data_IF_793961247297
#
_entry.id   IF_793961247297
#
_cell.length_a   1.000
_cell.length_b   1.000
_cell.length_c   1.000
_cell.angle_alpha   90.00
_cell.angle_beta   90.00
_cell.angle_gamma   90.00
#
_symmetry.space_group_name_H-M   'P 1'
#
loop_
_entity.id
_entity.type
_entity.pdbx_description
1 polymer ?
#
# COMPACT_ATOMS: atom_id res chain seq x y z
N UNK A 1 42.23 64.88 -65.75
CA UNK A 1 42.63 63.50 -65.95
C UNK A 1 41.94 62.44 -65.31
N UNK A 2 40.61 61.76 -65.68
CA UNK A 2 39.85 61.10 -65.30
C UNK A 2 40.00 59.58 -65.49
N UNK A 3 40.40 58.61 -64.25
CA UNK A 3 40.27 57.30 -64.17
C UNK A 3 38.98 56.37 -64.11
N UNK A 4 38.53 56.04 -64.82
CA UNK A 4 37.11 55.06 -64.27
C UNK A 4 37.40 54.08 -64.25
N UNK A 5 36.90 53.92 -62.89
CA UNK A 5 37.09 52.37 -62.12
C UNK A 5 35.65 51.54 -62.85
N UNK A 6 35.58 50.51 -63.43
CA UNK A 6 34.84 49.41 -63.88
C UNK A 6 34.60 48.52 -62.42
N UNK A 7 33.29 48.76 -61.81
CA UNK A 7 32.90 47.39 -61.13
C UNK A 7 32.06 46.54 -61.95
N UNK A 8 32.71 45.68 -61.37
CA UNK A 8 32.02 44.08 -62.49
C UNK A 8 31.01 43.33 -60.71
N UNK A 9 29.47 43.19 -61.13
CA UNK A 9 28.93 42.87 -60.23
C UNK A 9 28.83 40.81 -61.07
N UNK A 10 29.19 40.49 -59.83
CA UNK A 10 29.09 38.65 -59.79
C UNK A 10 28.12 38.40 -59.17
N UNK A 11 26.94 38.02 -59.76
CA UNK A 11 25.67 37.37 -59.29
C UNK A 11 25.71 35.76 -58.94
N UNK A 12 26.22 35.54 -57.56
CA UNK A 12 25.72 34.02 -56.87
C UNK A 12 24.26 33.65 -56.88
N UNK A 13 23.67 32.70 -57.72
CA UNK A 13 22.20 32.05 -57.27
C UNK A 13 22.31 31.19 -56.25
N UNK A 14 21.57 32.14 -55.29
CA UNK A 14 20.89 31.69 -53.95
C UNK A 14 20.33 30.76 -53.43
N UNK A 15 21.12 29.07 -53.65
CA UNK A 15 20.45 27.77 -53.21
C UNK A 15 19.74 28.00 -52.18
N UNK A 16 18.33 28.17 -52.12
CA UNK A 16 17.30 28.32 -51.14
C UNK A 16 17.54 26.47 -50.35
N UNK A 17 18.25 25.74 -49.48
CA UNK A 17 17.84 24.93 -48.68
C UNK A 17 16.73 25.02 -47.52
N UNK A 18 15.68 24.69 -48.34
CA UNK A 18 14.31 24.14 -47.45
C UNK A 18 14.84 23.00 -46.69
N UNK A 19 15.32 23.27 -45.42
CA UNK A 19 14.85 22.43 -44.67
C UNK A 19 14.19 22.20 -43.75
N UNK A 20 13.38 20.73 -44.60
CA UNK A 20 11.84 20.30 -44.31
C UNK A 20 12.26 19.77 -42.59
N UNK A 21 12.02 19.92 -41.54
CA UNK A 21 11.82 19.28 -40.63
C UNK A 21 11.03 18.46 -40.60
N UNK A 22 11.59 17.21 -40.75
CA UNK A 22 10.67 15.60 -40.67
C UNK A 22 10.49 15.76 -39.08
N UNK A 23 9.20 16.86 -38.13
CA UNK A 23 8.90 16.11 -37.01
C UNK A 23 8.07 14.83 -37.01
N UNK A 24 9.50 13.50 -36.61
CA UNK A 24 8.92 12.37 -36.63
C UNK A 24 7.85 12.34 -35.05
N UNK A 25 6.84 12.54 -35.20
CA UNK A 25 6.10 11.85 -34.18
C UNK A 25 6.26 10.72 -33.86
N UNK A 26 6.91 10.08 -33.17
CA UNK A 26 6.94 9.13 -32.55
C UNK A 26 5.15 8.90 -31.85
N UNK A 27 4.66 8.22 -32.75
CA UNK A 27 3.78 7.40 -31.99
C UNK A 27 3.85 6.76 -30.82
N UNK A 28 3.71 7.31 -29.90
CA UNK A 28 3.95 6.65 -27.83
C UNK A 28 3.02 5.48 -28.48
N UNK A 29 3.46 4.31 -28.50
CA UNK A 29 3.48 3.03 -28.57
C UNK A 29 2.30 2.67 -27.47
N UNK A 30 1.11 2.70 -27.59
CA UNK A 30 0.10 2.64 -26.07
C UNK A 30 1.17 1.07 -25.36
N UNK A 31 1.45 1.49 -24.48
CA UNK A 31 1.97 0.37 -23.47
C UNK A 31 0.96 -1.24 -23.37
N UNK A 32 1.15 -1.88 -23.26
CA UNK A 32 0.28 -3.40 -23.39
C UNK A 32 0.57 -3.49 -21.97
N UNK A 33 -0.72 -4.05 -21.48
CA UNK A 33 -0.60 -4.37 -19.84
C UNK A 33 0.23 -5.81 -19.70
N UNK A 34 0.82 -5.59 -18.45
CA UNK A 34 1.82 -6.72 -18.30
C UNK A 34 0.84 -8.07 -18.27
N UNK A 35 1.19 -8.91 -18.35
CA UNK A 35 1.29 -10.76 -18.48
C UNK A 35 1.99 -10.99 -17.12
N UNK A 36 1.11 -11.42 -16.55
CA UNK A 36 0.98 -12.16 -15.40
C UNK A 36 0.92 -13.61 -15.32
N UNK A 37 1.89 -14.90 -15.10
CA UNK A 37 2.08 -15.83 -13.99
C UNK A 37 1.42 -16.27 -13.34
N UNK A 38 0.46 -16.39 -12.77
CA UNK A 38 0.00 -17.14 -11.98
C UNK A 38 0.06 -18.52 -10.98
N UNK A 39 1.26 -18.45 -9.76
CA UNK A 39 0.58 -19.79 -9.39
C UNK A 39 0.35 -19.74 -8.01
N UNK A 40 -0.22 -20.85 -7.62
CA UNK A 40 -1.04 -20.98 -6.42
C UNK A 40 0.09 -21.63 -5.17
N UNK A 41 0.59 -21.00 -4.38
CA UNK A 41 1.72 -21.40 -3.75
C UNK A 41 1.03 -22.48 -1.78
N UNK A 42 -0.36 -22.37 -2.06
CA UNK A 42 -1.14 -22.58 -0.63
C UNK A 42 -2.38 -22.60 -1.11
N UNK A 43 -3.43 -23.78 -1.03
CA UNK A 43 -4.99 -23.79 -1.16
C UNK A 43 -5.33 -23.96 0.09
N UNK A 44 -5.03 -24.27 1.23
CA UNK A 44 -5.89 -24.65 2.57
C UNK A 44 -5.12 -23.52 3.66
N UNK A 45 -5.54 -22.22 3.11
CA UNK A 45 -4.87 -21.61 4.59
C UNK A 45 -5.67 -21.12 5.41
N UNK A 46 -6.84 -21.46 5.13
CA UNK A 46 -7.93 -20.59 6.15
C UNK A 46 -7.97 -19.27 5.50
N UNK A 47 -8.53 -18.35 6.64
CA UNK A 47 -8.75 -16.86 5.98
C UNK A 47 -7.20 -16.12 6.44
N UNK A 48 -6.74 -15.90 4.81
CA UNK A 48 -5.61 -14.71 4.96
C UNK A 48 -6.30 -13.60 5.09
N UNK A 49 -5.52 -12.62 6.07
CA UNK A 49 -5.89 -11.62 6.95
C UNK A 49 -4.61 -10.96 6.28
N UNK A 50 -3.49 -11.06 6.37
CA UNK A 50 -2.37 -10.06 5.52
C UNK A 50 -1.54 -11.28 5.23
N UNK A 51 -0.11 -10.41 4.31
CA UNK A 51 0.58 -10.70 4.13
C UNK A 51 1.42 -9.50 4.07
N UNK A 52 2.93 -10.15 3.88
CA UNK A 52 3.56 -9.08 3.71
C UNK A 52 5.39 -9.28 3.31
N UNK A 53 6.27 -9.09 3.25
CA UNK A 53 7.30 -9.72 1.88
C UNK A 53 8.59 -9.35 3.33
N UNK A 54 9.66 -10.38 2.99
CA UNK A 54 10.84 -10.15 3.91
C UNK A 54 12.15 -10.79 3.42
N UNK A 55 13.10 -10.50 3.40
CA UNK A 55 14.31 -11.88 3.77
C UNK A 55 14.28 -12.73 4.93
N UNK A 56 13.63 -13.48 4.93
CA UNK A 56 13.30 -14.23 6.03
C UNK A 56 14.86 -15.05 6.68
N UNK A 57 15.77 -15.61 5.53
CA UNK A 57 16.58 -16.74 5.51
C UNK A 57 17.95 -16.08 5.34
N UNK A 58 17.79 -14.59 5.01
CA UNK A 58 19.16 -14.22 4.68
C UNK A 58 19.91 -14.59 3.06
N UNK A 59 18.99 -15.10 2.47
CA UNK A 59 19.61 -15.44 1.78
C UNK A 59 20.04 -14.82 0.03
N UNK A 60 19.00 -13.36 0.24
CA UNK A 60 19.09 -12.34 -0.68
C UNK A 60 17.91 -12.00 -1.70
N UNK A 61 16.86 -13.60 -1.37
CA UNK A 61 15.82 -13.55 -2.04
C UNK A 61 14.65 -12.80 -1.11
N UNK A 62 13.59 -12.06 -1.55
CA UNK A 62 12.54 -11.86 -0.82
C UNK A 62 11.79 -13.30 -0.84
N UNK A 63 11.29 -13.59 0.86
CA UNK A 63 10.21 -14.55 0.97
C UNK A 63 8.80 -13.91 1.25
N UNK A 64 7.86 -14.85 1.04
CA UNK A 64 6.44 -14.24 1.50
C UNK A 64 6.36 -14.26 2.96
N UNK A 65 5.71 -13.69 3.83
CA UNK A 65 5.08 -14.20 5.49
C UNK A 65 3.39 -13.50 5.15
N UNK A 66 2.73 -14.63 5.72
CA UNK A 66 1.45 -14.47 5.77
C UNK A 66 0.75 -14.87 6.88
N UNK A 67 -0.45 -14.11 7.19
CA UNK A 67 -1.32 -14.89 8.91
C UNK A 67 -2.37 -15.14 8.43
N UNK A 68 -2.86 -16.06 9.01
CA UNK A 68 -4.33 -16.84 9.29
C UNK A 68 -4.64 -16.20 10.83
N UNK A 69 -5.75 -16.79 11.35
CA UNK A 69 -6.63 -16.80 12.47
C UNK A 69 -5.61 -17.64 13.73
N UNK A 70 -4.82 -18.36 13.09
CA UNK A 70 -3.89 -19.60 14.23
C UNK A 70 -2.37 -19.15 13.79
N UNK A 71 -2.19 -19.15 12.59
CA UNK A 71 -0.62 -19.28 12.14
C UNK A 71 -0.17 -18.19 12.02
N UNK A 72 1.24 -17.93 11.86
CA UNK A 72 1.95 -17.16 11.12
C UNK A 72 2.81 -18.17 10.43
N UNK A 73 3.25 -18.07 8.76
CA UNK A 73 3.89 -18.52 8.12
C UNK A 73 4.77 -17.83 7.23
N UNK A 74 5.88 -18.17 6.68
CA UNK A 74 6.50 -17.96 5.86
C UNK A 74 6.71 -19.15 4.63
N UNK A 75 6.83 -18.60 3.21
CA UNK A 75 7.28 -18.90 2.26
C UNK A 75 8.46 -18.87 1.49
N UNK A 76 9.38 -19.68 1.91
CA UNK A 76 10.80 -19.74 1.20
C UNK A 76 10.51 -19.42 -0.34
N UNK A 77 11.35 -18.77 -0.80
CA UNK A 77 11.84 -18.28 -2.66
C UNK A 77 13.43 -19.46 -2.76
N UNK A 78 13.08 -19.45 -3.84
CA UNK A 78 12.36 -19.58 -4.51
C UNK A 78 11.58 -21.05 -5.08
N UNK A 79 11.44 -21.92 -3.77
CA UNK A 79 10.62 -23.37 -3.83
C UNK A 79 9.39 -22.90 -3.53
N UNK A 80 9.15 -21.59 -2.65
CA UNK A 80 7.81 -21.44 -1.67
C UNK A 80 7.14 -22.45 -1.10
N UNK A 81 8.62 -23.75 -0.40
CA UNK A 81 8.18 -24.87 0.53
C UNK A 81 7.80 -23.48 1.87
N UNK A 82 6.59 -23.61 2.36
CA UNK A 82 5.90 -23.62 3.71
C UNK A 82 6.45 -23.86 4.47
N UNK A 83 7.06 -22.90 6.03
CA UNK A 83 7.40 -22.94 7.38
C UNK A 83 6.80 -22.51 8.06
N UNK A 84 6.11 -22.87 9.51
CA UNK A 84 5.42 -22.20 10.26
C UNK A 84 6.44 -21.37 11.61
N UNK A 85 5.66 -20.33 11.68
CA UNK A 85 6.54 -19.36 12.33
C UNK A 85 6.00 -19.65 13.54
N UNK A 86 5.13 -19.54 13.90
CA UNK A 86 4.02 -19.72 15.08
C UNK A 86 2.30 -20.29 14.69
N UNK A 87 2.01 -20.88 15.40
CA UNK A 87 0.71 -22.10 15.67
C UNK A 87 0.26 -21.89 16.91
N UNK A 88 -1.06 -21.30 17.08
CA UNK A 88 -1.97 -21.08 18.40
C UNK A 88 -1.26 -20.72 19.25
N UNK A 89 -0.26 -19.58 18.95
CA UNK A 89 0.65 -19.15 20.72
C UNK A 89 -0.01 -17.63 20.96
N UNK A 90 -0.88 -17.34 20.01
CA UNK A 90 -1.63 -16.36 20.12
C UNK A 90 -3.00 -16.31 20.19
N UNK A 91 -4.10 -15.17 20.92
CA UNK A 91 -5.36 -15.51 20.79
C UNK A 91 -5.85 -15.17 19.36
N UNK A 92 -7.09 -16.07 19.32
CA UNK A 92 -7.24 -16.74 17.80
C UNK A 92 -8.26 -15.20 17.08
N UNK A 93 -7.65 -14.84 15.89
CA UNK A 93 -7.78 -13.75 14.70
C UNK A 93 -6.40 -12.93 14.74
N UNK A 94 -5.49 -13.43 14.34
CA UNK A 94 -4.09 -12.43 14.25
C UNK A 94 -5.32 -11.65 12.60
N UNK A 95 -5.13 -10.70 12.88
CA UNK A 95 -5.86 -9.38 11.45
C UNK A 95 -4.06 -8.75 10.84
N UNK A 96 -3.02 -8.15 11.53
CA UNK A 96 -2.45 -7.47 10.71
C UNK A 96 -0.75 -8.14 11.32
N UNK A 97 0.03 -7.72 10.45
CA UNK A 97 1.44 -8.41 10.91
C UNK A 97 2.59 -7.12 10.23
N UNK A 98 3.94 -6.61 10.64
CA UNK A 98 5.08 -5.78 10.37
C UNK A 98 6.24 -6.29 10.44
N UNK A 99 7.00 -6.29 9.17
CA UNK A 99 8.41 -7.26 9.28
C UNK A 99 9.56 -6.25 9.59
N UNK A 100 10.36 -6.15 10.61
CA UNK A 100 11.56 -5.51 11.07
C UNK A 100 12.28 -6.47 11.69
N UNK A 101 13.94 -5.50 11.47
CA UNK A 101 14.81 -6.44 12.65
C UNK A 101 14.59 -5.16 13.94
N UNK A 102 13.86 -6.35 15.10
CA UNK A 102 13.61 -5.34 16.59
C UNK A 102 13.82 -5.26 17.33
N UNK A 103 14.90 -6.01 17.57
CA UNK A 103 16.09 -6.22 18.75
C UNK A 103 17.53 -5.60 17.97
N UNK A 104 17.69 -5.60 16.60
CA UNK A 104 19.07 -5.26 16.75
C UNK A 104 20.07 -6.13 16.17
N UNK A 105 19.64 -7.21 16.06
CA UNK A 105 20.10 -8.74 15.66
C UNK A 105 20.70 -8.55 14.20
N UNK A 106 20.12 -8.20 13.35
CA UNK A 106 20.32 -8.47 12.01
C UNK A 106 19.59 -9.34 11.44
N UNK A 107 18.36 -10.08 12.19
CA UNK A 107 17.52 -11.10 11.66
C UNK A 107 16.09 -10.37 11.44
N UNK A 108 15.02 -10.54 10.86
CA UNK A 108 13.81 -9.85 10.39
C UNK A 108 12.86 -10.73 11.40
N UNK A 109 12.53 -9.93 12.66
CA UNK A 109 11.63 -10.10 13.37
C UNK A 109 10.05 -10.15 12.93
N UNK A 110 8.71 -10.40 13.56
CA UNK A 110 7.55 -9.70 12.93
C UNK A 110 6.67 -8.95 14.33
N UNK A 111 6.69 -7.96 13.84
CA UNK A 111 5.25 -7.60 14.81
C UNK A 111 3.79 -7.97 14.81
N UNK A 112 2.97 -8.10 15.39
CA UNK A 112 1.99 -8.90 15.07
C UNK A 112 0.46 -8.55 15.96
N UNK A 113 -0.64 -8.13 15.31
CA UNK A 113 -1.80 -8.10 16.05
C UNK A 113 -2.91 -9.17 16.12
N UNK A 114 -3.31 -9.38 17.24
CA UNK A 114 -3.83 -10.88 17.51
C UNK A 114 -5.51 -10.46 18.09
N UNK A 115 -5.98 -11.56 18.33
CA UNK A 115 -7.56 -11.04 18.87
C UNK A 115 -8.31 -10.01 18.43
N UNK A 116 -8.87 -10.57 17.02
CA UNK A 116 -9.59 -9.50 16.33
C UNK A 116 -10.93 -9.44 16.62
N UNK A 117 -11.56 -8.72 17.86
CA UNK A 117 -12.63 -8.53 17.48
C UNK A 117 -13.27 -7.13 17.29
N UNK A 118 -13.74 -7.20 15.89
CA UNK A 118 -14.37 -5.33 15.34
C UNK A 118 -15.09 -4.86 15.49
N UNK A 119 -16.23 -5.64 16.67
CA UNK A 119 -17.46 -5.15 17.02
C UNK A 119 -17.21 -5.06 18.80
N UNK A 120 -16.21 -5.15 19.24
CA UNK A 120 -16.12 -5.30 20.70
C UNK A 120 -14.63 -3.80 20.79
N UNK A 121 -15.43 -2.94 21.01
CA UNK A 121 -14.69 -2.23 21.56
C UNK A 121 -13.97 -1.82 22.64
N UNK A 122 -13.92 -2.25 23.65
CA UNK A 122 -13.69 -2.33 24.97
C UNK A 122 -12.53 -3.35 25.58
N UNK A 123 -12.27 -4.41 24.10
CA UNK A 123 -11.65 -5.59 25.06
C UNK A 123 -11.13 -6.22 23.59
N UNK A 124 -10.47 -6.97 23.75
CA UNK A 124 -9.32 -7.41 22.52
C UNK A 124 -8.00 -6.82 22.08
N UNK A 125 -7.88 -7.14 20.90
CA UNK A 125 -6.44 -6.41 20.11
C UNK A 125 -5.20 -6.65 20.66
N UNK A 126 -4.79 -7.92 20.61
CA UNK A 126 -3.57 -7.81 21.65
C UNK A 126 -2.43 -7.40 20.77
N UNK A 127 -1.67 -7.44 20.74
CA UNK A 127 -0.06 -6.40 20.46
C UNK A 127 1.17 -7.37 20.84
N UNK A 128 2.13 -7.88 20.11
CA UNK A 128 2.89 -8.75 20.37
C UNK A 128 3.98 -8.47 19.17
N UNK A 129 4.98 -8.95 19.53
CA UNK A 129 6.07 -9.52 18.56
C UNK A 129 6.71 -10.59 18.41
N UNK A 130 7.32 -11.50 17.42
CA UNK A 130 7.62 -12.80 17.41
C UNK A 130 9.15 -12.67 17.00
N UNK A 131 10.28 -12.88 17.94
CA UNK A 131 11.60 -12.71 17.72
C UNK A 131 11.81 -14.01 16.69
N UNK A 132 12.38 -13.81 15.88
CA UNK A 132 13.60 -14.84 14.78
C UNK A 132 14.29 -15.26 15.53
N UNK A 133 14.48 -16.85 15.85
CA UNK A 133 15.76 -17.53 16.08
C UNK A 133 16.95 -17.80 15.12
N UNK A 134 17.77 -18.03 16.16
CA UNK A 134 19.35 -18.26 14.56
C UNK A 134 19.13 -19.27 13.81
N UNK A 135 18.33 -19.66 14.07
CA UNK A 135 18.15 -21.02 12.89
C UNK A 135 16.20 -20.91 12.71
N UNK A 136 16.02 -21.01 11.15
CA UNK A 136 14.76 -20.55 10.66
C UNK A 136 14.08 -21.70 11.25
N UNK A 137 14.53 -23.40 11.70
CA UNK A 137 13.92 -24.25 12.13
C UNK A 137 13.19 -24.71 13.00
N UNK A 138 13.66 -23.88 14.07
CA UNK A 138 13.35 -23.80 15.35
C UNK A 138 12.37 -22.30 15.93
N UNK A 139 11.48 -22.78 16.59
CA UNK A 139 10.04 -22.32 16.86
C UNK A 139 10.53 -20.45 17.46
N UNK A 140 9.58 -19.52 16.75
CA UNK A 140 9.89 -17.90 17.01
C UNK A 140 9.51 -18.14 18.28
N UNK A 141 9.93 -16.78 19.68
CA UNK A 141 9.75 -17.11 20.71
C UNK A 141 8.38 -15.34 20.33
N UNK A 142 7.60 -15.43 21.37
CA UNK A 142 6.76 -14.53 21.41
C UNK A 142 6.92 -13.78 22.40
N UNK A 143 6.70 -12.37 22.39
CA UNK A 143 6.49 -11.52 23.53
C UNK A 143 5.62 -10.36 23.38
N UNK A 144 5.21 -10.01 24.20
CA UNK A 144 4.06 -8.95 24.42
C UNK A 144 4.41 -7.54 24.20
N UNK A 145 3.22 -6.93 23.57
CA UNK A 145 3.84 -5.18 23.51
C UNK A 145 3.11 -4.27 23.81
N UNK A 146 1.67 -4.68 23.51
CA UNK A 146 0.19 -4.15 24.54
C UNK A 146 -0.77 -4.16 23.70
N UNK A 147 -1.77 -4.07 24.34
CA UNK A 147 -2.81 -3.78 23.17
C UNK A 147 -4.10 -2.89 23.48
N UNK A 148 -4.69 -2.94 22.43
CA UNK A 148 -5.68 -1.92 21.79
C UNK A 148 -6.95 -2.68 21.30
N UNK A 149 -8.35 -2.52 21.76
CA UNK A 149 -9.44 -2.69 20.89
C UNK A 149 -10.24 -3.04 19.64
N UNK A 150 -10.12 -3.66 18.69
CA UNK A 150 -10.31 -3.45 17.68
C UNK A 150 -9.00 -3.16 16.91
N UNK A 151 -7.97 -3.65 17.20
CA UNK A 151 -6.60 -3.19 16.35
C UNK A 151 -6.74 -4.16 15.33
N UNK A 152 -6.18 -3.49 13.92
CA UNK A 152 -6.59 -3.35 12.73
C UNK A 152 -5.63 -3.64 11.78
N UNK A 153 -4.59 -2.40 11.86
CA UNK A 153 -3.14 -2.30 11.23
C UNK A 153 -2.00 -1.46 11.62
N UNK A 154 -0.81 -2.13 11.48
CA UNK A 154 0.53 -2.08 11.80
C UNK A 154 1.40 -1.80 10.88
N UNK A 155 2.35 -0.42 10.80
CA UNK A 155 3.23 -0.09 10.00
C UNK A 155 4.53 0.45 10.72
N UNK A 156 5.52 -0.34 10.91
CA UNK A 156 7.26 0.50 11.08
C UNK A 156 7.22 1.77 10.22
N UNK A 157 7.55 2.93 11.01
CA UNK A 157 7.98 4.16 10.31
C UNK A 157 8.77 4.69 11.24
N UNK A 158 10.11 5.36 10.67
CA UNK A 158 10.89 6.74 11.16
C UNK A 158 9.99 7.99 11.05
N UNK A 159 9.35 8.08 12.52
CA UNK A 159 8.54 9.46 12.59
C UNK A 159 9.30 10.29 12.65
N UNK A 160 10.64 10.29 13.93
CA UNK A 160 11.47 11.80 13.90
C UNK A 160 12.69 11.84 13.33
N UNK A 161 12.87 10.93 12.61
CA UNK A 161 13.98 10.95 11.62
C UNK A 161 15.71 11.13 12.08
N UNK A 162 15.50 9.76 13.44
CA UNK A 162 16.78 9.54 13.90
C UNK A 162 17.28 8.02 13.61
N UNK A 163 16.64 7.97 12.71
CA UNK A 163 16.77 6.05 11.95
C UNK A 163 16.79 5.16 12.53
N UNK A 164 16.16 5.09 13.50
CA UNK A 164 15.08 3.91 13.90
C UNK A 164 13.76 3.57 13.59
N UNK A 165 13.14 2.69 13.81
CA UNK A 165 12.08 2.82 13.76
C UNK A 165 10.68 2.63 14.96
N UNK A 166 9.92 3.31 15.04
CA UNK A 166 8.83 3.09 16.05
C UNK A 166 7.65 2.40 15.34
N UNK A 167 6.85 1.82 15.89
CA UNK A 167 5.40 1.27 15.38
C UNK A 167 4.14 1.77 15.75
N UNK A 168 3.63 2.56 14.41
CA UNK A 168 2.22 2.82 14.20
C UNK A 168 1.13 1.58 14.24
N UNK A 169 0.55 1.90 15.18
CA UNK A 169 -0.67 1.03 15.21
C UNK A 169 -1.98 1.84 15.17
N UNK A 170 -3.14 0.98 14.36
CA UNK A 170 -4.39 1.86 13.89
C UNK A 170 -5.02 1.07 14.34
N UNK A 171 -6.16 0.87 15.55
CA UNK A 171 -7.21 0.27 15.58
C UNK A 171 -8.59 0.43 14.55
N UNK A 172 -9.40 -0.07 14.41
CA UNK A 172 -10.25 0.35 13.40
C UNK A 172 -11.28 1.45 13.91
N UNK A 173 -11.92 0.85 15.13
CA UNK A 173 -13.25 1.96 15.86
C UNK A 173 -12.43 2.25 17.31
N UNK A 174 -12.71 3.63 17.93
CA UNK A 174 -13.17 4.21 18.96
C UNK A 174 -13.36 3.54 20.07
N UNK A 175 -12.50 3.76 21.12
CA UNK A 175 -12.95 2.93 22.59
C UNK A 175 -14.95 3.74 23.13
N UNK A 176 -15.41 2.63 23.02
CA UNK A 176 -17.04 2.94 23.31
C UNK A 176 -17.80 3.16 22.27
N UNK A 177 -17.37 3.04 20.83
CA UNK A 177 -17.92 3.07 19.99
C UNK A 177 -19.18 2.20 19.45
N UNK A 178 -20.35 2.36 18.72
CA UNK A 178 -21.38 0.98 18.67
C UNK A 178 -22.20 1.70 17.25
N UNK A 179 -22.10 0.80 16.71
CA UNK A 179 -23.02 0.41 15.19
C UNK A 179 -24.14 1.37 15.11
N UNK A 180 -25.00 1.77 14.21
CA UNK A 180 -23.91 1.12 13.15
C UNK A 180 -23.04 2.52 12.27
N UNK A 181 -22.93 3.61 12.65
CA UNK A 181 -21.39 4.24 12.19
C UNK A 181 -20.55 4.42 12.72
N UNK A 182 -20.14 3.62 14.09
CA UNK A 182 -19.04 4.09 14.80
C UNK A 182 -18.37 4.96 14.77
N UNK A 183 -19.51 6.17 15.06
CA UNK A 183 -19.06 7.51 15.12
C UNK A 183 -19.67 8.48 16.18
N UNK A 184 -19.85 7.52 16.93
CA UNK A 184 -21.04 8.42 18.61
C UNK A 184 -19.48 8.02 19.39
N UNK A 185 -18.88 8.97 19.88
CA UNK A 185 -17.81 9.30 21.05
C UNK A 185 -16.55 9.77 20.45
N UNK A 186 -15.42 8.97 21.15
CA UNK A 186 -14.15 9.12 20.94
C UNK A 186 -13.33 8.56 19.63
N UNK A 187 -12.80 8.87 18.69
CA UNK A 187 -12.29 8.46 17.96
C UNK A 187 -11.08 7.38 17.98
N UNK A 188 -10.91 6.67 17.26
CA UNK A 188 -9.76 5.81 17.18
C UNK A 188 -8.35 6.05 17.41
N UNK A 189 -7.89 5.45 18.36
CA UNK A 189 -6.17 5.98 19.13
C UNK A 189 -5.30 5.43 18.29
N UNK A 190 -5.06 6.24 16.91
CA UNK A 190 -3.87 6.09 16.56
C UNK A 190 -2.59 6.13 17.48
N UNK A 191 -1.81 5.43 17.29
CA UNK A 191 -0.50 4.89 18.56
C UNK A 191 0.87 4.75 18.24
N UNK A 192 1.34 5.41 18.69
CA UNK A 192 3.23 5.10 18.36
C UNK A 192 3.43 4.29 19.17
N UNK A 193 4.41 3.35 19.38
CA UNK A 193 5.06 3.13 20.09
C UNK A 193 6.62 2.81 20.10
N UNK A 194 6.99 3.02 20.96
CA UNK A 194 9.03 2.74 20.56
C UNK A 194 9.67 1.69 21.54
N UNK A 195 10.34 1.11 20.42
CA UNK A 195 10.92 0.15 20.54
C UNK A 195 12.25 0.15 22.09
N UNK A 196 11.56 -0.58 23.19
CA UNK A 196 12.43 -0.15 24.05
C UNK A 196 14.01 -0.72 24.25
N UNK A 197 14.98 0.00 24.94
CA UNK A 197 15.94 -0.63 25.01
C UNK A 197 16.42 -2.46 25.19
N UNK A 198 15.29 -3.00 25.91
CA UNK A 198 15.45 -4.42 25.62
C UNK A 198 14.17 -5.12 25.84
N UNK A 199 13.78 -5.35 24.70
CA UNK A 199 12.48 -5.34 24.05
C UNK A 199 11.53 -6.60 24.17
N UNK A 200 12.26 -7.77 25.21
CA UNK A 200 11.93 -8.74 25.63
C UNK A 200 11.82 -8.83 26.71
N UNK A 201 11.67 -7.90 27.60
CA UNK A 201 11.75 -7.38 28.91
C UNK A 201 10.98 -5.93 29.26
N UNK A 202 11.47 -5.55 28.76
CA UNK A 202 10.65 -3.46 28.98
C UNK A 202 9.70 -3.17 28.61
N UNK A 203 8.64 -2.38 29.12
CA UNK A 203 7.61 -2.23 28.42
C UNK A 203 8.01 -1.16 27.62
N UNK A 204 6.91 -1.51 26.43
CA UNK A 204 7.18 -0.27 25.30
C UNK A 204 6.68 0.92 25.64
N UNK A 205 7.06 1.94 25.55
CA UNK A 205 6.55 3.57 25.70
C UNK A 205 5.50 3.25 24.86
N UNK A 206 4.65 4.36 24.62
CA UNK A 206 3.34 4.87 24.02
C UNK A 206 2.77 5.88 23.64
N UNK A 207 2.89 6.62 22.94
CA UNK A 207 1.71 7.63 22.84
C UNK A 207 1.04 7.80 21.54
N UNK A 208 -0.26 8.83 22.09
CA UNK A 208 -1.42 8.93 21.10
C UNK A 208 -0.77 9.90 20.01
N UNK A 209 -1.28 9.62 18.73
CA UNK A 209 -1.18 10.53 17.84
C UNK A 209 -2.10 11.26 17.22
N UNK A 210 -3.38 10.56 16.87
CA UNK A 210 -4.62 11.17 17.26
C UNK A 210 -5.57 10.46 17.74
N UNK A 211 -6.89 10.90 18.00
CA UNK A 211 -8.21 10.05 18.52
C UNK A 211 -9.14 11.20 17.75
N UNK A 212 -9.09 11.61 16.82
CA UNK A 212 -10.49 12.16 16.24
C UNK A 212 -11.38 11.69 15.05
N UNK A 213 -10.44 10.90 14.66
CA UNK A 213 -10.87 10.05 13.51
C UNK A 213 -11.67 8.54 13.74
N UNK A 214 -12.97 8.31 13.03
CA UNK A 214 -13.53 7.50 13.27
C UNK A 214 -13.70 5.68 12.33
N UNK A 215 -13.80 4.89 12.32
CA UNK A 215 -13.54 3.81 10.78
C UNK A 215 -12.36 4.03 10.74
N UNK A 216 -10.85 3.98 11.33
CA UNK A 216 -9.64 4.28 11.11
C UNK A 216 -9.30 3.08 10.21
N UNK A 217 -9.79 2.68 9.28
CA UNK A 217 -9.47 1.41 8.15
C UNK A 217 -8.16 1.09 8.01
N UNK A 218 -7.38 2.14 7.12
CA UNK A 218 -6.18 2.23 6.75
C UNK A 218 -5.33 3.09 6.81
N UNK A 219 -3.65 3.15 6.72
CA UNK A 219 -2.99 3.87 6.88
C UNK A 219 -2.00 3.93 6.04
N UNK A 220 -1.15 4.48 5.28
CA UNK A 220 0.29 4.77 4.37
C UNK A 220 1.25 5.20 5.38
N UNK A 221 2.40 4.82 5.76
CA UNK A 221 4.03 5.35 6.24
C UNK A 221 4.74 5.83 4.75
N UNK A 222 5.04 6.96 4.51
CA UNK A 222 5.97 7.47 3.15
C UNK A 222 6.43 9.01 3.74
N UNK A 223 7.96 9.26 2.92
CA UNK A 223 8.43 9.95 3.41
C UNK A 223 7.79 11.53 2.49
N UNK A 224 7.36 11.95 2.87
CA UNK A 224 5.34 12.84 1.78
C UNK A 224 6.19 14.09 1.51
N UNK A 225 7.42 14.96 2.12
CA UNK A 225 7.88 16.74 1.96
C UNK A 225 8.83 16.45 2.14
N UNK A 226 10.01 14.93 1.83
CA UNK A 226 11.46 14.50 1.66
C UNK A 226 12.54 15.68 2.98
N UNK A 227 11.82 15.51 3.91
CA UNK A 227 12.40 15.64 4.97
C UNK A 227 13.23 14.18 5.42
N UNK A 228 13.90 14.13 6.51
CA UNK A 228 14.64 12.34 7.18
C UNK A 228 13.32 11.54 8.25
N UNK A 229 12.41 12.30 8.07
CA UNK A 229 11.36 11.99 8.56
C UNK A 229 10.09 10.85 7.65
N UNK A 230 9.27 9.90 8.28
CA UNK A 230 7.98 9.29 7.93
C UNK A 230 7.19 9.94 7.77
N UNK A 231 6.41 10.18 7.46
CA UNK A 231 4.65 11.19 7.99
C UNK A 231 3.99 9.42 7.57
N UNK A 232 2.48 10.19 8.22
CA UNK A 232 1.58 8.86 7.85
C UNK A 232 0.94 9.92 7.35
N UNK A 233 -0.59 8.84 6.68
CA UNK A 233 -1.75 9.30 5.59
C UNK A 233 -2.51 7.87 6.03
N UNK A 234 -3.61 8.81 6.81
CA UNK A 234 -4.50 7.63 6.81
C UNK A 234 -5.95 7.84 6.10
N UNK A 235 -7.02 6.78 5.98
CA UNK A 235 -8.03 6.57 5.34
C UNK A 235 -9.24 6.08 6.49
N UNK A 236 -10.32 7.16 6.74
CA UNK A 236 -11.24 7.29 7.60
C UNK A 236 -12.67 7.32 7.54
N UNK A 237 -13.79 7.34 8.67
CA UNK A 237 -15.00 7.79 8.02
C UNK A 237 -14.91 9.69 7.77
N UNK A 238 -14.04 10.21 8.35
CA UNK A 238 -14.00 11.63 8.01
C UNK A 238 -13.19 11.71 6.51
N UNK A 239 -12.77 10.91 6.01
CA UNK A 239 -11.57 10.84 4.77
C UNK A 239 -10.64 10.77 4.90
N UNK A 240 -9.44 11.51 3.92
CA UNK A 240 -7.73 11.38 4.13
C UNK A 240 -7.26 12.17 4.95
N UNK A 241 -6.67 11.63 5.56
CA UNK A 241 -5.56 13.11 6.16
C UNK A 241 -3.88 12.68 6.54
N UNK A 242 -3.42 13.62 6.69
CA UNK A 242 -1.86 13.68 7.09
C UNK A 242 -1.74 14.02 8.16
N UNK A 243 -0.64 13.29 8.46
CA UNK A 243 -0.01 13.58 10.37
C UNK A 243 1.31 13.71 9.71
N UNK A 244 1.94 14.52 10.59
CA UNK A 244 3.09 15.14 10.23
C UNK A 244 3.87 15.37 11.67
N UNK A 245 5.18 14.99 12.10
CA UNK A 245 5.63 15.24 13.58
C UNK A 245 6.71 16.24 13.18
N UNK A 246 6.64 17.43 13.79
CA UNK A 246 7.50 18.64 14.06
C UNK A 246 8.76 18.01 14.95
N UNK A 247 9.62 19.05 14.73
CA UNK A 247 10.70 18.83 15.18
C UNK A 247 10.57 19.02 17.12
N UNK A 248 9.64 20.04 17.34
CA UNK A 248 9.41 19.86 18.89
C UNK A 248 8.30 18.91 19.58
N UNK A 249 8.23 17.66 18.58
CA UNK A 249 7.48 16.43 18.87
C UNK A 249 6.17 16.47 18.46
N UNK A 250 5.36 17.78 18.29
CA UNK A 250 4.09 17.57 17.93
C UNK A 250 3.47 17.11 16.56
N UNK A 251 2.49 16.41 16.78
CA UNK A 251 1.86 16.22 15.71
C UNK A 251 1.13 17.04 14.62
N UNK A 252 1.43 17.49 13.52
CA UNK A 252 0.03 18.42 12.93
C UNK A 252 -0.60 17.40 12.18
N UNK A 253 -1.65 17.88 11.86
CA UNK A 253 -2.76 17.19 11.17
C UNK A 253 -3.47 18.18 9.67
N UNK A 254 -3.50 17.61 8.55
CA UNK A 254 -4.07 18.12 7.62
C UNK A 254 -4.82 17.48 6.79
N UNK A 255 -6.12 18.02 6.56
CA UNK A 255 -7.06 16.85 5.21
C UNK A 255 -6.31 16.81 3.89
N UNK A 256 -6.39 16.27 3.47
CA UNK A 256 -5.79 15.96 1.59
C UNK A 256 -7.63 15.35 0.86
N UNK A 257 -8.08 14.50 1.29
CA UNK A 257 -9.44 14.65 0.88
C UNK A 257 -10.12 13.93 2.05
N UNK A 258 -11.61 14.70 1.26
CA UNK A 258 -13.27 14.21 1.85
C UNK A 258 -13.57 12.83 2.18
N UNK A 259 -13.25 11.71 1.14
CA UNK A 259 -13.77 10.46 1.10
C UNK A 259 -15.05 10.66 -0.02
N UNK A 260 -15.49 9.78 -0.22
CA UNK A 260 -17.22 9.54 -0.12
C UNK A 260 -17.50 10.35 0.73
N UNK A 261 -18.56 11.39 -0.49
CA UNK A 261 -19.45 12.22 0.54
C UNK A 261 -20.92 12.07 -0.34
N UNK A 262 -21.32 11.14 -1.04
CA UNK A 262 -22.74 11.03 -2.00
C UNK A 262 -23.77 10.98 -0.95
N UNK A 263 -24.87 11.43 -0.90
CA UNK A 263 -25.48 11.67 0.01
C UNK A 263 -26.67 10.00 0.14
N UNK A 264 -26.61 9.51 1.50
CA UNK A 264 -27.85 8.43 1.65
C UNK A 264 -26.16 7.18 1.44
N UNK A 265 -25.16 7.60 1.15
CA UNK A 265 -24.06 6.26 1.39
C UNK A 265 -23.19 6.98 2.65
N UNK A 266 -22.14 6.07 3.21
CA UNK A 266 -21.36 5.65 4.15
C UNK A 266 -19.87 6.96 3.54
N UNK A 267 -19.92 7.48 4.54
CA UNK A 267 -18.91 8.42 4.32
C UNK A 267 -17.20 8.11 4.09
N UNK A 268 -16.20 8.67 3.93
CA UNK A 268 -15.08 8.55 4.22
C UNK A 268 -14.54 7.69 2.73
N UNK A 269 -13.14 7.03 3.49
CA UNK A 269 -12.36 6.20 2.57
C UNK A 269 -11.77 5.54 3.82
N UNK A 270 -11.49 4.11 3.25
CA UNK A 270 -11.28 2.62 4.01
C UNK A 270 -9.59 2.45 3.54
N UNK A 271 -8.95 2.40 2.24
CA UNK A 271 -7.87 1.98 1.49
C UNK A 271 -6.93 3.00 1.55
N UNK A 272 -5.76 3.26 1.06
CA UNK A 272 -4.95 4.08 1.17
C UNK A 272 -3.17 3.55 0.11
N UNK A 273 -3.11 4.61 -0.61
CA UNK A 273 -1.71 4.15 -1.12
C UNK A 273 -1.31 5.51 -2.08
N UNK A 274 -0.20 5.08 -2.44
CA UNK A 274 0.45 6.46 -2.85
C UNK A 274 1.08 5.85 -4.29
N UNK A 275 0.76 6.58 -5.30
CA UNK A 275 1.76 6.40 -6.79
C UNK A 275 2.21 7.89 -6.97
N UNK A 276 3.02 7.76 -8.13
CA UNK A 276 3.43 9.01 -8.98
C UNK A 276 3.67 8.36 -10.24
N UNK A 277 3.35 9.95 -10.92
CA UNK A 277 3.69 9.53 -12.86
C UNK A 277 5.15 9.93 -13.01
N UNK A 278 5.81 9.29 -13.99
CA UNK A 278 7.18 9.89 -14.57
C UNK A 278 7.31 11.23 -14.53
N UNK A 279 6.86 12.54 -14.63
CA UNK A 279 6.83 13.82 -13.99
C UNK A 279 7.16 13.91 -13.15
N UNK A 280 7.10 12.94 -12.12
CA UNK A 280 7.06 13.42 -10.32
C UNK A 280 5.94 13.65 -9.40
N UNK A 281 4.51 14.16 -10.56
CA UNK A 281 3.73 14.76 -9.55
C UNK A 281 2.91 13.04 -9.18
N UNK A 282 2.69 13.35 -7.62
CA UNK A 282 2.08 12.25 -6.66
C UNK A 282 0.44 12.22 -7.32
N UNK A 283 -0.08 11.12 -6.94
CA UNK A 283 -1.46 10.80 -6.68
C UNK A 283 -1.67 9.82 -5.54
N UNK A 284 -2.80 10.12 -4.63
CA UNK A 284 -3.24 9.10 -3.83
C UNK A 284 -4.43 8.37 -4.49
N UNK A 285 -4.24 6.83 -3.54
CA UNK A 285 -5.52 5.93 -4.25
C UNK A 285 -6.21 5.95 -3.31
N UNK A 286 -7.36 5.38 -2.88
CA UNK A 286 -8.30 4.91 -2.33
C UNK A 286 -9.65 3.80 -2.54
N UNK A 287 -10.06 3.00 -1.75
CA UNK A 287 -11.16 2.31 -1.74
C UNK A 287 -12.26 3.10 -0.65
N UNK A 288 -13.20 3.28 -1.53
CA UNK A 288 -14.34 4.23 -1.33
C UNK A 288 -15.60 3.33 -0.95
N UNK A 289 -16.51 3.71 -0.04
CA UNK A 289 -16.10 4.14 1.39
C UNK A 289 -15.82 3.05 1.75
N UNK A 290 -15.72 2.82 3.15
CA UNK A 290 -15.14 2.14 4.15
C UNK A 290 -15.49 -0.04 3.61
N UNK A 291 -15.04 -0.85 3.27
CA UNK A 291 -14.85 -1.93 2.12
C UNK A 291 -15.84 -1.69 1.33
N UNK A 292 -15.80 -0.44 0.69
CA UNK A 292 -16.83 -0.39 -0.53
C UNK A 292 -16.88 -0.38 -2.18
N UNK A 293 -17.29 0.51 -2.87
CA UNK A 293 -17.89 -0.44 -4.28
C UNK A 293 -16.41 0.72 -5.31
N UNK A 294 -16.13 2.18 -4.67
CA UNK A 294 -15.41 2.79 -5.24
C UNK A 294 -13.99 2.56 -5.18
N UNK A 295 -13.16 2.51 -6.37
CA UNK A 295 -11.55 3.22 -6.79
C UNK A 295 -11.43 4.19 -6.92
N UNK A 296 -10.96 4.96 -6.43
CA UNK A 296 -11.19 6.55 -6.57
C UNK A 296 -9.54 6.90 -6.24
N UNK A 297 -8.72 7.74 -7.12
CA UNK A 297 -7.82 8.60 -6.86
C UNK A 297 -8.09 10.41 -6.39
N UNK A 298 -7.04 10.60 -5.93
CA UNK A 298 -6.86 12.07 -5.88
C UNK A 298 -5.70 12.40 -6.53
N UNK A 299 -5.92 13.29 -7.22
CA UNK A 299 -4.76 14.43 -8.08
C UNK A 299 -4.17 15.63 -6.85
N UNK A 300 -3.22 15.46 -6.90
CA UNK A 300 -2.51 16.69 -6.13
C UNK A 300 -3.12 17.88 -6.78
N UNK A 301 -2.97 18.94 -5.78
CA UNK A 301 -3.51 20.17 -6.27
C UNK A 301 -2.44 20.76 -6.59
N UNK A 302 -2.29 21.84 -7.62
CA UNK A 302 -1.09 23.11 -7.93
C UNK A 302 -0.91 24.37 -6.87
N UNK A 303 -1.88 24.30 -5.90
CA UNK A 303 -1.59 25.21 -4.73
C UNK A 303 -1.43 23.91 -3.49
N UNK A 304 -0.43 24.68 -2.51
CA UNK A 304 -0.22 23.88 -1.04
C UNK A 304 -1.46 24.17 -0.55
N UNK A 305 -2.04 23.34 0.34
CA UNK A 305 -2.94 23.42 1.27
C UNK A 305 -4.51 23.23 0.84
N UNK A 306 -4.89 23.06 -0.48
CA UNK A 306 -6.27 22.80 -1.44
C UNK A 306 -6.01 21.09 -0.98
N UNK A 307 -7.29 20.51 -0.90
CA UNK A 307 -7.99 19.57 -0.79
C UNK A 307 -7.82 18.90 -2.56
N UNK A 308 -7.17 17.66 -2.70
CA UNK A 308 -6.75 17.25 -3.61
C UNK A 308 -7.84 16.59 -4.41
N UNK A 309 -7.96 17.14 -5.73
CA UNK A 309 -9.30 16.85 -6.66
C UNK A 309 -9.46 15.26 -6.75
N UNK A 310 -10.75 14.69 -6.63
CA UNK A 310 -11.12 13.35 -6.22
C UNK A 310 -11.90 12.80 -7.39
N UNK A 311 -11.62 11.89 -8.01
CA UNK A 311 -12.14 10.97 -9.13
C UNK A 311 -12.31 9.47 -9.31
N UNK A 312 -13.65 8.67 -9.17
CA UNK A 312 -14.19 7.89 -9.26
C UNK A 312 -13.40 7.51 -10.57
N UNK A 313 -12.98 6.03 -10.47
CA UNK A 313 -12.52 5.47 -11.83
C UNK A 313 -13.38 4.14 -12.16
N UNK A 314 -13.79 3.31 -10.81
CA UNK A 314 -14.82 2.26 -10.95
C UNK A 314 -15.94 2.58 -9.37
N UNK A 315 -16.73 1.82 -9.84
CA UNK A 315 -17.79 2.18 -8.65
C UNK A 315 -18.57 0.73 -8.69
N UNK A 316 -17.80 -0.53 -9.26
CA UNK A 316 -19.04 -1.45 -9.12
C UNK A 316 -17.96 -2.55 -8.64
N UNK A 317 -17.00 -2.50 -7.80
CA UNK A 317 -16.51 -3.60 -6.86
C UNK A 317 -17.55 -3.59 -5.78
N UNK A 318 -17.31 -4.48 -5.42
CA UNK A 318 -18.07 -5.06 -3.88
C UNK A 318 -16.65 -5.89 -2.88
N UNK A 319 -16.92 -4.91 -1.86
CA UNK A 319 -15.87 -5.52 -0.52
C UNK A 319 -14.36 -5.42 -1.12
N UNK A 320 -14.15 -4.20 -2.10
CA UNK A 320 -13.09 -3.95 -2.30
C UNK A 320 -11.88 -3.82 -0.64
N UNK A 321 -10.84 -4.39 -0.90
CA UNK A 321 -10.41 -4.18 0.54
C UNK A 321 -8.45 -4.03 0.30
N UNK A 322 -7.84 -4.52 -1.13
CA UNK A 322 -6.82 -4.40 -1.20
C UNK A 322 -6.20 -3.62 -2.21
N UNK A 323 -5.51 -2.80 -1.93
CA UNK A 323 -4.58 -1.58 -2.71
C UNK A 323 -2.89 -1.37 -3.17
N UNK A 324 -2.90 -1.37 -4.00
CA UNK A 324 -1.49 -1.06 -4.41
C UNK A 324 -1.06 -0.32 -5.58
N UNK A 325 0.17 0.83 -5.73
CA UNK A 325 0.67 1.18 -6.24
C UNK A 325 1.80 0.83 -7.03
N UNK A 326 2.31 0.72 -8.34
CA UNK A 326 3.80 0.32 -8.67
C UNK A 326 3.72 0.63 -10.06
N UNK A 327 4.93 0.77 -10.42
CA UNK A 327 5.00 0.91 -12.32
C UNK A 327 5.61 -0.36 -12.46
N UNK A 328 4.07 -1.42 -12.84
CA UNK A 328 3.88 -2.92 -13.78
C UNK A 328 4.32 -3.19 -14.81
N UNK A 329 4.48 -1.74 -15.38
CA UNK A 329 4.69 -2.05 -17.51
C UNK A 329 6.04 -1.90 -17.53
N UNK A 330 6.60 -0.96 -16.55
CA UNK A 330 7.88 0.06 -17.34
C UNK A 330 7.98 1.54 -17.69
N UNK A 331 6.63 2.17 -17.93
CA UNK A 331 6.62 3.34 -18.66
C UNK A 331 7.37 4.44 -17.60
N UNK A 332 6.95 4.18 -16.34
CA UNK A 332 7.48 5.22 -15.44
C UNK A 332 6.42 5.59 -14.69
N UNK A 333 5.38 5.62 -15.17
CA UNK A 333 4.00 5.85 -14.25
C UNK A 333 3.27 5.01 -13.49
N UNK A 334 3.30 4.85 -12.13
CA UNK A 334 2.42 4.01 -10.91
C UNK A 334 1.02 3.22 -11.72
N UNK A 335 0.70 2.14 -11.90
CA UNK A 335 -0.69 1.65 -11.85
C UNK A 335 -1.38 1.54 -10.27
N UNK A 336 -2.47 1.36 -10.47
CA UNK A 336 -3.37 1.50 -9.27
C UNK A 336 -3.68 -0.68 -9.43
N UNK A 337 -3.05 -1.46 -8.63
CA UNK A 337 -3.70 -2.69 -8.16
C UNK A 337 -4.62 -2.39 -7.13
N UNK A 338 -5.97 -3.28 -7.52
CA UNK A 338 -6.95 -3.64 -6.40
C UNK A 338 -7.78 -5.00 -6.74
N UNK A 339 -7.30 -5.20 -5.58
CA UNK A 339 -8.32 -6.27 -5.10
C UNK A 339 -9.56 -6.30 -4.36
N UNK A 340 -10.45 -6.98 -4.62
CA UNK A 340 -12.03 -8.01 -4.25
C UNK A 340 -12.49 -9.01 -3.98
N UNK A 341 -13.08 -9.18 -2.44
CA UNK A 341 -13.64 -10.14 -1.71
C UNK A 341 -14.96 -11.47 -2.27
N UNK A 342 -15.90 -10.24 -3.08
CA UNK A 342 -17.14 -10.87 -3.64
C UNK A 342 -17.49 -10.57 -4.97
N UNK A 343 -18.42 -11.04 -5.32
CA UNK A 343 -18.60 -11.20 -6.67
C UNK A 343 -18.77 -9.69 -7.30
N UNK A 344 -18.33 -9.32 -8.25
CA UNK A 344 -18.46 -8.08 -8.42
C UNK A 344 -18.79 -7.44 -9.99
N UNK A 345 -18.68 -6.75 -10.33
CA UNK A 345 -19.22 -6.76 -12.44
C UNK A 345 -17.65 -6.26 -13.08
N UNK A 346 -17.33 -6.60 -14.65
CA UNK A 346 -18.11 -7.41 -15.07
C UNK A 346 -18.59 -8.88 -14.82
N UNK A 347 -17.28 -9.37 -14.45
CA UNK A 347 -17.36 -11.29 -14.35
C UNK A 347 -18.44 -11.78 -13.53
N UNK A 348 -18.92 -11.69 -12.37
CA UNK A 348 -19.37 -11.80 -11.33
C UNK A 348 -18.63 -12.37 -10.43
N UNK A 349 -17.52 -12.25 -9.84
CA UNK A 349 -16.63 -12.95 -9.29
C UNK A 349 -15.57 -11.46 -8.50
N UNK A 350 -15.09 -12.86 -7.88
CA UNK A 350 -14.08 -11.80 -6.79
C UNK A 350 -12.59 -12.03 -7.40
N UNK A 351 -11.79 -11.11 -7.36
CA UNK A 351 -10.52 -10.87 -7.72
C UNK A 351 -9.53 -9.79 -7.88
N UNK A 352 -8.61 -9.70 -9.15
CA UNK A 352 -7.54 -8.49 -8.77
C UNK A 352 -7.76 -8.13 -10.56
N UNK A 353 -7.46 -6.73 -10.11
CA UNK A 353 -7.42 -5.77 -11.23
C UNK A 353 -6.58 -5.04 -11.52
N UNK A 354 -5.65 -4.29 -12.55
CA UNK A 354 -4.81 -3.53 -12.63
C UNK A 354 -6.01 -1.89 -13.48
N UNK A 355 -5.85 -0.82 -12.83
CA UNK A 355 -6.46 0.22 -13.50
C UNK A 355 -4.72 0.89 -13.92
N UNK A 356 -4.77 1.26 -15.12
CA UNK A 356 -3.53 1.95 -15.85
C UNK A 356 -4.33 3.57 -16.83
N UNK A 357 -3.31 4.68 -16.75
CA UNK A 357 -3.97 5.56 -17.52
C UNK A 357 -2.88 6.26 -18.51
N UNK A 358 -3.10 6.77 -19.47
CA UNK A 358 -2.08 7.15 -20.06
C UNK A 358 -2.04 8.99 -19.95
N UNK A 359 -2.13 9.65 -18.92
CA UNK A 359 -2.44 10.46 -19.21
C UNK A 359 -2.54 11.36 -17.12
N UNK A 360 -1.89 12.45 -16.70
CA UNK A 360 -1.94 12.38 -15.09
C UNK A 360 -3.10 12.58 -14.49
N UNK A 361 -4.07 12.74 -15.43
CA UNK A 361 -5.76 13.25 -15.31
C UNK A 361 -5.96 12.06 -15.05
N UNK A 362 -5.88 11.05 -15.17
CA UNK A 362 -6.90 9.28 -15.21
C UNK A 362 -7.92 9.61 -16.05
N UNK A 363 -8.16 10.83 -16.75
CA UNK A 363 -9.45 10.46 -18.00
C UNK A 363 -9.34 9.53 -18.74
N UNK A 364 -8.34 9.16 -19.17
CA UNK A 364 -7.73 7.77 -20.18
C UNK A 364 -7.55 6.31 -19.45
N UNK A 365 -7.86 6.20 -18.09
CA UNK A 365 -7.99 5.03 -17.49
C UNK A 365 -8.61 3.91 -18.04
N UNK A 366 -7.46 2.86 -18.18
CA UNK A 366 -7.89 1.57 -18.50
C UNK A 366 -8.16 0.37 -17.36
N UNK A 367 -8.63 -0.76 -17.71
CA UNK A 367 -8.98 -1.52 -16.40
C UNK A 367 -8.42 -2.96 -17.02
N UNK A 368 -7.63 -3.70 -16.10
CA UNK A 368 -6.93 -5.19 -17.02
C UNK A 368 -7.22 -5.73 -15.74
N UNK A 369 -8.09 -7.09 -15.74
CA UNK A 369 -8.61 -8.26 -14.70
C UNK A 369 -7.62 -9.15 -14.76
N UNK A 370 -6.51 -9.31 -13.67
CA UNK A 370 -5.72 -10.22 -13.68
C UNK A 370 -6.33 -11.67 -13.03
N UNK A 371 -6.97 -11.87 -11.95
CA UNK A 371 -7.65 -12.75 -11.53
C UNK A 371 -8.97 -12.66 -11.39
N UNK A 372 -9.71 -13.62 -12.16
CA UNK A 372 -11.02 -13.56 -12.26
C UNK A 372 -11.82 -14.99 -11.31
N UNK A 373 -12.00 -14.93 -10.27
CA UNK A 373 -12.51 -15.87 -8.91
C UNK A 373 -11.68 -16.56 -8.85
N UNK A 374 -10.58 -16.89 -8.68
CA UNK A 374 -9.53 -17.33 -8.26
C UNK A 374 -8.74 -16.82 -6.72
N UNK A 375 -9.35 -15.68 -6.49
CA UNK A 375 -8.87 -15.16 -5.46
C UNK A 375 -9.92 -13.49 -4.98
N UNK A 376 -10.05 -14.10 -3.88
CA UNK A 376 -10.97 -13.11 -3.00
C UNK A 376 -10.36 -12.68 -1.97
N UNK A 377 -9.69 -11.43 -2.64
CA UNK A 377 -8.46 -10.82 -1.80
C UNK A 377 -8.70 -9.91 -0.67
N UNK A 378 -8.16 -10.94 0.41
CA UNK A 378 -8.59 -9.78 1.71
C UNK A 378 -6.81 -9.20 1.70
N UNK A 379 -6.03 -9.26 1.35
CA UNK A 379 -4.70 -8.31 1.33
C UNK A 379 -3.44 -8.69 0.07
N UNK A 380 -3.19 -7.50 0.01
CA UNK A 380 -1.82 -8.01 -1.18
C UNK A 380 -0.63 -6.94 -0.94
N UNK A 381 0.40 -7.68 -1.28
CA UNK A 381 1.73 -6.97 -1.47
C UNK A 381 2.43 -7.07 -2.64
N UNK A 382 3.21 -6.13 -2.98
CA UNK A 382 4.00 -6.36 -4.23
C UNK A 382 5.57 -6.27 -3.94
N UNK A 383 5.99 -6.54 -5.12
CA UNK A 383 7.98 -7.12 -4.24
C UNK A 383 8.47 -8.04 -5.87
N UNK A 384 10.05 -7.84 -6.39
CA UNK A 384 10.58 -8.39 -6.68
C UNK A 384 10.76 -9.42 -6.92
N UNK A 385 9.89 -10.98 -6.92
CA UNK A 385 9.80 -11.98 -6.28
C UNK A 385 11.15 -12.63 -6.97
N UNK A 386 11.21 -12.79 -8.28
CA UNK A 386 12.39 -13.30 -9.08
C UNK A 386 13.61 -12.96 -9.42
N UNK A 387 13.59 -11.44 -9.15
CA UNK A 387 15.02 -10.79 -9.03
C UNK A 387 15.13 -10.18 -10.72
N UNK A 388 14.00 -9.82 -11.12
CA UNK A 388 14.09 -9.34 -13.01
C UNK A 388 13.95 -8.16 -12.86
N UNK A 389 13.41 -7.29 -11.88
CA UNK A 389 13.37 -5.84 -12.11
C UNK A 389 11.89 -5.41 -12.21
N UNK A 390 11.12 -6.64 -12.19
CA UNK A 390 9.61 -6.17 -12.85
C UNK A 390 8.89 -6.35 -10.99
N UNK A 391 7.55 -5.49 -10.99
CA UNK A 391 6.98 -5.60 -9.64
C UNK A 391 6.12 -6.96 -9.96
N UNK A 392 6.39 -7.93 -9.07
CA UNK A 392 5.20 -8.76 -8.71
C UNK A 392 4.24 -8.57 -7.62
N UNK A 393 3.43 -9.62 -7.80
CA UNK A 393 2.05 -9.39 -7.10
C UNK A 393 2.02 -10.81 -5.85
N UNK A 394 1.81 -10.66 -4.58
CA UNK A 394 1.17 -11.56 -3.49
C UNK A 394 -0.02 -11.27 -3.34
N UNK A 395 -1.06 -12.37 -3.20
CA UNK A 395 -2.44 -11.94 -2.40
C UNK A 395 -2.75 -13.09 -1.61
N UNK A 396 -3.15 -12.82 -0.71
CA UNK A 396 -4.44 -14.05 0.30
C UNK A 396 -5.49 -13.44 0.17
N UNK A 397 -6.10 -14.74 0.31
CA UNK A 397 -8.34 -14.49 0.19
C UNK A 397 -8.39 -15.25 1.72
N UNK A 398 -9.50 -14.14 1.40
CA UNK A 398 -10.15 -14.41 2.58
C UNK A 398 -11.26 -15.72 2.46
N UNK A 399 -12.19 -15.47 1.35
CA UNK A 399 -13.33 -16.94 1.33
C UNK A 399 -12.51 -17.67 -0.03
N UNK A 400 -11.34 -17.38 -0.25
CA UNK A 400 -10.96 -18.65 -1.19
C UNK A 400 -9.70 -19.49 -0.63
N UNK A 401 -9.49 -19.41 0.76
CA UNK A 401 -8.42 -19.51 1.92
C UNK A 401 -7.15 -19.92 0.98
N UNK A 402 -6.58 -19.36 0.14
CA UNK A 402 -5.25 -19.60 -0.67
C UNK A 402 -4.57 -18.24 -0.91
N UNK A 403 -3.29 -18.60 -0.90
CA UNK A 403 -2.33 -17.89 -1.24
C UNK A 403 -1.80 -18.32 -2.27
N UNK A 404 -1.59 -16.94 -3.43
CA UNK A 404 -1.04 -16.91 -4.42
C UNK A 404 0.05 -15.81 -5.05
N UNK A 405 0.94 -16.21 -6.08
CA UNK A 405 1.68 -15.28 -6.26
C UNK A 405 1.20 -15.25 -7.93
N UNK A 406 1.33 -13.57 -8.43
CA UNK A 406 1.48 -13.25 -9.75
C UNK A 406 2.86 -12.37 -10.76
N UNK A 407 3.67 -13.92 -11.26
CA UNK A 407 4.92 -12.92 -12.20
C UNK A 407 4.35 -12.37 -12.94
N UNK A 408 5.52 -11.18 -12.78
CA UNK A 408 5.02 -10.23 -13.33
C UNK A 408 6.05 -10.86 -14.85
N UNK A 409 5.53 -10.79 -16.34
CA UNK A 409 6.85 -11.07 -17.50
C UNK A 409 6.35 -10.11 -18.20
N UNK A 410 6.25 -8.79 -18.05
CA UNK A 410 6.55 -7.27 -18.84
C UNK A 410 5.50 -7.22 -19.78
N UNK A 411 5.35 -6.73 -20.57
CA UNK A 411 4.49 -6.32 -22.00
C UNK A 411 4.90 -7.87 -22.74
N UNK A 412 3.36 -8.36 -23.27
CA UNK A 412 3.19 -9.49 -24.23
C UNK A 412 4.19 -9.15 -25.52
N UNK A 413 5.24 -9.83 -26.24
CA UNK A 413 5.59 -10.15 -27.31
C UNK A 413 4.68 -10.67 -28.30
#
# INVERSE_FOLDING_TARGET
MNLRRLSVILLFPGALFSSVWLWSQAQIKKAEFPKFVQREIERNFDVGYAVTTADINRDGKIDIVAINPTQAVWFENPTWNKHIIMNGLTKRDNVCIAAADIDGDGRIDLALGAEWMPANTLGGGSLQWLRQPERTDVAWSLFPIGSEPTLHRIRWADVDGDGKRELIVAPLQGRGTKPPNWADGNGARLLLYHIPADPTKDSWPVEVIDQSLHTLHNFLVVNFDSDPSDEIITASLEGVFLFDRAADGKWTKRQLGEGNSEENETPGAGEIKQGKFRSGKRYLATIEPWHGNQVVVYLSPDEAGDLWDRRVLDSKLKQAHALWCADFDGDGDDELLVGWREPSEPTGRPGIALYDTSDETWASGRKYVIDDGGMATEDLTVADLNQDGLPDIVAVGRATHNVKIYLNQGEGN
#
